data_IF_741985637596
#
_entry.id   IF_741985637596
#
_cell.length_a   1.000
_cell.length_b   1.000
_cell.length_c   1.000
_cell.angle_alpha   90.00
_cell.angle_beta   90.00
_cell.angle_gamma   90.00
#
_symmetry.space_group_name_H-M   'P 1'
#
loop_
_entity.id
_entity.type
_entity.pdbx_description
1 polymer ?
#
# COMPACT_ATOMS: atom_id res chain seq x y z
N UNK A 1 -6.98 47.85 -34.68
CA UNK A 1 -7.82 46.89 -35.75
C UNK A 1 -6.84 46.20 -36.17
N UNK A 2 -7.11 44.61 -36.38
CA UNK A 2 -8.90 44.23 -36.29
C UNK A 2 -8.49 42.83 -35.55
N UNK A 3 -9.41 42.37 -35.04
CA UNK A 3 -9.27 40.79 -34.19
C UNK A 3 -9.82 39.63 -33.75
N UNK A 4 -9.22 39.10 -32.58
CA UNK A 4 -9.33 37.83 -32.04
C UNK A 4 -10.50 36.92 -32.75
N UNK A 5 -10.10 36.26 -33.87
CA UNK A 5 -11.14 34.90 -34.27
C UNK A 5 -10.87 33.73 -34.34
N UNK A 6 -10.67 33.75 -33.04
CA UNK A 6 -10.30 31.66 -32.36
C UNK A 6 -11.73 31.16 -32.09
N UNK A 7 -12.21 30.42 -32.55
CA UNK A 7 -12.80 29.24 -32.00
C UNK A 7 -14.37 29.74 -31.76
N UNK A 8 -15.13 29.61 -32.85
CA UNK A 8 -16.68 29.71 -32.96
C UNK A 8 -17.35 28.68 -32.90
N UNK A 9 -16.50 27.19 -33.91
CA UNK A 9 -17.53 26.47 -34.25
C UNK A 9 -17.53 25.18 -33.49
N UNK A 10 -17.65 25.34 -32.06
CA UNK A 10 -17.52 24.00 -31.17
C UNK A 10 -18.25 23.67 -30.22
N UNK A 11 -19.16 24.53 -30.00
CA UNK A 11 -20.33 25.14 -28.91
C UNK A 11 -22.13 25.23 -29.19
N UNK A 12 -22.50 24.87 -28.63
CA UNK A 12 -23.94 25.22 -28.84
C UNK A 12 -24.21 26.45 -28.70
N UNK A 13 -25.28 26.88 -28.90
CA UNK A 13 -26.22 28.15 -28.80
C UNK A 13 -26.42 28.55 -27.38
N UNK A 14 -26.33 27.49 -26.34
CA UNK A 14 -25.90 27.49 -24.70
C UNK A 14 -25.08 27.73 -24.34
N UNK A 15 -23.97 27.80 -25.55
CA UNK A 15 -22.04 28.33 -24.77
C UNK A 15 -21.66 26.59 -24.49
N UNK A 16 -22.69 25.05 -24.12
CA UNK A 16 -21.96 24.12 -24.31
C UNK A 16 -21.72 23.45 -25.06
N UNK A 17 -21.14 22.39 -24.75
CA UNK A 17 -19.76 21.62 -25.67
C UNK A 17 -21.56 20.60 -26.32
N UNK A 18 -21.40 20.29 -27.48
CA UNK A 18 -22.76 19.70 -27.82
C UNK A 18 -21.92 18.27 -27.68
N UNK A 19 -23.27 16.93 -26.98
CA UNK A 19 -23.17 16.01 -27.15
C UNK A 19 -22.24 15.02 -28.23
N UNK A 20 -21.46 14.55 -28.04
CA UNK A 20 -20.20 13.90 -29.24
C UNK A 20 -19.32 14.82 -30.00
N UNK A 21 -18.98 16.22 -29.63
CA UNK A 21 -18.05 16.88 -30.22
C UNK A 21 -16.55 16.52 -30.05
N UNK A 22 -15.82 16.07 -31.48
CA UNK A 22 -14.76 15.79 -30.95
C UNK A 22 -13.45 16.55 -30.52
N UNK A 23 -14.28 18.06 -30.55
CA UNK A 23 -13.50 19.47 -30.34
C UNK A 23 -13.57 19.87 -29.36
N UNK A 24 -13.97 18.94 -28.36
CA UNK A 24 -14.40 19.69 -27.01
C UNK A 24 -14.80 19.17 -25.34
N UNK A 25 -15.14 17.62 -25.95
CA UNK A 25 -15.06 17.16 -24.60
C UNK A 25 -13.85 15.60 -24.56
N UNK A 26 -13.39 15.63 -23.59
CA UNK A 26 -12.69 14.13 -23.13
C UNK A 26 -13.59 13.04 -23.38
N UNK A 27 -13.40 11.98 -24.54
CA UNK A 27 -13.75 11.08 -24.80
C UNK A 27 -13.78 10.42 -23.48
N UNK A 28 -15.14 9.94 -23.01
CA UNK A 28 -15.58 9.53 -21.80
C UNK A 28 -14.33 7.88 -21.71
N UNK A 29 -13.59 8.02 -20.46
CA UNK A 29 -12.82 6.98 -20.19
C UNK A 29 -11.43 7.46 -20.55
N UNK A 30 -11.13 8.37 -21.04
CA UNK A 30 -9.39 8.68 -21.68
C UNK A 30 -9.02 9.13 -20.52
N UNK A 31 -9.75 9.29 -18.96
CA UNK A 31 -8.40 9.63 -18.16
C UNK A 31 -8.24 8.57 -17.83
N UNK A 32 -8.49 7.09 -17.83
CA UNK A 32 -8.87 5.88 -17.28
C UNK A 32 -7.83 5.11 -18.29
N UNK A 33 -8.00 5.59 -19.38
CA UNK A 33 -6.99 4.56 -20.56
C UNK A 33 -5.51 5.28 -20.35
N UNK A 34 -4.91 6.50 -20.51
CA UNK A 34 -4.00 7.28 -19.81
C UNK A 34 -3.67 6.90 -18.76
N UNK A 35 -3.96 6.43 -17.58
CA UNK A 35 -3.61 6.17 -16.06
C UNK A 35 -2.99 4.33 -16.82
N UNK A 36 -3.91 3.82 -17.23
CA UNK A 36 -3.67 2.63 -16.81
C UNK A 36 -2.08 1.79 -18.19
N UNK A 37 -2.58 2.89 -19.21
CA UNK A 37 -1.34 2.63 -20.61
C UNK A 37 0.06 3.15 -19.48
N UNK A 38 -0.04 4.58 -18.82
CA UNK A 38 1.11 4.97 -17.79
C UNK A 38 1.48 3.89 -16.74
N UNK A 39 0.62 3.10 -16.37
CA UNK A 39 1.06 2.06 -15.27
C UNK A 39 1.64 0.84 -16.28
N UNK A 40 0.94 0.84 -17.28
CA UNK A 40 1.81 -0.62 -18.30
C UNK A 40 3.28 -0.57 -18.74
N UNK A 41 3.70 0.95 -18.82
CA UNK A 41 4.59 1.55 -19.42
C UNK A 41 5.87 1.65 -18.33
N UNK A 42 4.90 2.31 -17.01
CA UNK A 42 6.14 1.77 -15.69
C UNK A 42 6.18 0.90 -15.31
N UNK A 43 5.20 -0.65 -15.67
CA UNK A 43 5.69 -1.95 -15.34
C UNK A 43 6.72 -2.27 -16.45
N UNK A 44 6.93 -1.59 -17.77
CA UNK A 44 8.04 -2.16 -18.74
C UNK A 44 9.48 -1.57 -18.70
N UNK A 45 9.50 -0.64 -17.35
CA UNK A 45 10.59 0.00 -16.96
C UNK A 45 11.44 -0.29 -16.46
N UNK A 46 11.16 -1.81 -15.52
CA UNK A 46 12.38 -2.78 -14.83
C UNK A 46 13.20 -2.72 -15.21
N UNK A 47 13.36 -3.39 -17.23
CA UNK A 47 14.60 -3.63 -17.69
C UNK A 47 15.05 -2.85 -17.99
N UNK A 48 14.78 -1.72 -18.47
CA UNK A 48 15.67 -0.56 -18.73
C UNK A 48 16.18 0.19 -17.31
N UNK A 49 16.14 0.45 -16.24
CA UNK A 49 16.33 0.70 -15.43
C UNK A 49 17.32 0.27 -14.75
N UNK A 50 17.70 -0.68 -15.03
CA UNK A 50 19.04 -1.97 -14.44
C UNK A 50 19.83 -0.99 -15.15
N UNK A 51 19.78 -0.94 -16.56
CA UNK A 51 21.17 -0.42 -17.66
C UNK A 51 21.21 1.45 -16.91
N UNK A 52 19.95 1.92 -16.90
CA UNK A 52 20.50 3.42 -15.63
C UNK A 52 20.93 2.99 -14.93
N UNK A 53 20.83 1.97 -13.86
CA UNK A 53 21.43 1.80 -12.37
C UNK A 53 22.76 1.81 -12.45
N UNK A 54 23.27 0.72 -13.89
CA UNK A 54 24.09 0.16 -13.87
C UNK A 54 25.20 1.91 -14.31
N UNK A 55 24.78 2.29 -14.95
CA UNK A 55 25.36 3.65 -15.14
C UNK A 55 25.76 4.98 -14.18
N UNK A 56 24.48 4.59 -13.61
CA UNK A 56 24.52 6.13 -12.31
C UNK A 56 25.59 5.14 -11.15
N UNK A 57 25.67 3.96 -10.89
CA UNK A 57 26.67 3.73 -9.98
C UNK A 57 28.04 3.42 -10.98
N UNK A 58 28.41 3.33 -12.03
CA UNK A 58 29.62 3.80 -12.98
C UNK A 58 30.13 5.20 -12.83
N UNK A 59 29.11 5.98 -12.84
CA UNK A 59 29.58 7.51 -12.79
C UNK A 59 29.71 8.14 -11.45
N UNK A 60 29.35 7.46 -10.43
CA UNK A 60 29.70 7.73 -8.96
C UNK A 60 28.10 8.46 -8.58
N UNK A 61 27.01 8.65 -9.18
CA UNK A 61 26.11 8.88 -9.15
C UNK A 61 24.99 8.42 -7.88
N UNK A 62 25.75 8.65 -6.72
CA UNK A 62 24.71 7.57 -5.50
C UNK A 62 23.17 7.91 -5.10
N UNK A 63 23.39 9.48 -6.14
CA UNK A 63 21.77 9.78 -6.01
C UNK A 63 20.64 9.53 -6.63
N UNK A 64 21.12 9.80 -7.65
CA UNK A 64 20.57 9.28 -8.89
C UNK A 64 19.90 7.17 -8.77
N UNK A 65 21.18 6.58 -8.46
CA UNK A 65 21.06 5.34 -8.04
C UNK A 65 20.10 4.76 -6.67
N UNK A 66 20.35 5.14 -6.01
CA UNK A 66 19.16 5.20 -4.79
C UNK A 66 17.92 5.32 -5.23
N UNK A 67 17.50 6.95 -6.04
CA UNK A 67 16.34 7.29 -6.37
C UNK A 67 15.48 5.86 -7.78
N UNK A 68 16.49 5.27 -8.37
CA UNK A 68 16.29 3.88 -9.02
C UNK A 68 15.84 2.89 -8.15
N UNK A 69 16.57 2.52 -7.25
CA UNK A 69 16.55 1.79 -6.70
C UNK A 69 15.43 1.61 -5.18
N UNK A 70 14.66 2.36 -4.95
CA UNK A 70 13.61 3.28 -4.37
C UNK A 70 12.58 2.84 -4.87
N UNK A 71 12.26 3.18 -5.92
CA UNK A 71 10.92 2.79 -6.78
C UNK A 71 10.59 1.76 -6.98
N UNK A 72 12.04 0.04 -7.26
CA UNK A 72 11.67 -0.97 -7.75
C UNK A 72 11.55 -1.95 -6.87
N UNK A 73 12.91 -1.88 -5.79
CA UNK A 73 12.99 -2.52 -4.59
C UNK A 73 11.63 -2.23 -3.82
N UNK A 74 11.08 -3.15 -2.88
CA UNK A 74 10.16 -2.82 -2.07
C UNK A 74 11.19 -2.20 -0.79
N UNK A 75 10.32 -1.60 -0.11
CA UNK A 75 11.07 -1.14 1.20
C UNK A 75 11.25 -1.59 2.07
N UNK A 76 10.14 -2.72 2.47
CA UNK A 76 10.12 -4.10 3.05
C UNK A 76 9.90 -5.29 2.42
N UNK A 77 10.27 -6.67 2.86
CA UNK A 77 10.04 -7.79 2.51
C UNK A 77 9.28 -8.45 3.32
N UNK A 78 8.61 -9.91 2.37
CA UNK A 78 7.80 -10.58 3.50
C UNK A 78 8.29 -11.29 4.37
N UNK A 79 8.52 -11.53 5.73
CA UNK A 79 9.39 -12.20 6.86
C UNK A 79 7.86 -13.58 6.97
N UNK A 80 8.53 -14.91 7.01
CA UNK A 80 8.06 -15.79 6.94
C UNK A 80 8.00 -16.23 8.61
N UNK A 81 7.20 -16.29 9.31
CA UNK A 81 7.74 -16.37 10.61
C UNK A 81 7.67 -17.82 11.06
N UNK A 82 9.33 -18.15 11.52
CA UNK A 82 9.65 -18.82 12.25
C UNK A 82 7.95 -20.14 12.99
N UNK A 83 7.84 -19.14 14.06
CA UNK A 83 6.93 -19.80 15.12
C UNK A 83 6.28 -18.50 15.78
N UNK A 84 5.14 -18.08 16.34
CA UNK A 84 4.76 -17.71 17.40
C UNK A 84 5.41 -17.40 18.83
N UNK A 85 6.37 -18.18 18.68
CA UNK A 85 7.43 -17.82 20.37
C UNK A 85 8.39 -16.55 20.36
N UNK A 86 8.19 -15.89 20.97
CA UNK A 86 9.66 -15.19 20.97
C UNK A 86 10.71 -15.59 20.85
N UNK A 87 11.34 -16.83 21.26
CA UNK A 87 12.40 -17.23 21.24
C UNK A 87 13.20 -17.67 20.01
N UNK A 88 12.25 -18.34 19.17
CA UNK A 88 12.06 -18.08 17.82
C UNK A 88 12.16 -16.72 16.73
N UNK A 89 12.32 -15.98 17.65
CA UNK A 89 12.82 -14.27 16.79
C UNK A 89 14.13 -13.85 17.54
N UNK A 90 14.44 -14.40 18.82
CA UNK A 90 15.69 -13.85 19.17
C UNK A 90 16.64 -15.11 18.60
N UNK A 91 16.26 -16.31 17.71
CA UNK A 91 17.12 -17.00 17.47
C UNK A 91 17.72 -16.60 15.68
N UNK A 92 16.18 -16.50 14.89
CA UNK A 92 16.52 -15.52 13.72
C UNK A 92 17.21 -14.27 13.48
N UNK A 93 16.98 -13.25 14.67
CA UNK A 93 17.83 -12.82 14.45
C UNK A 93 19.16 -12.84 15.01
N UNK A 94 19.57 -13.85 15.75
CA UNK A 94 21.38 -14.11 16.11
C UNK A 94 21.40 -15.00 14.62
N UNK A 95 20.55 -16.22 13.86
CA UNK A 95 20.92 -15.91 12.36
C UNK A 95 21.22 -15.45 11.20
N UNK A 96 20.86 -13.64 11.81
CA UNK A 96 20.88 -13.05 10.56
C UNK A 96 19.85 -12.87 9.45
N UNK A 97 18.83 -13.71 9.85
CA UNK A 97 17.54 -14.14 8.94
C UNK A 97 16.74 -12.71 8.66
N UNK A 98 16.39 -11.94 10.26
CA UNK A 98 15.46 -10.68 9.76
C UNK A 98 16.65 -10.23 11.00
N UNK A 99 16.49 -8.73 10.84
CA UNK A 99 16.81 -7.44 11.28
C UNK A 99 16.03 -7.35 12.21
N UNK A 100 16.79 -6.33 13.64
CA UNK A 100 16.24 -5.90 14.69
C UNK A 100 14.75 -4.90 13.98
N UNK A 101 14.87 -4.35 13.37
CA UNK A 101 13.47 -3.24 12.92
C UNK A 101 12.54 -4.15 12.48
N UNK A 102 12.70 -4.99 11.60
CA UNK A 102 11.91 -6.01 11.12
C UNK A 102 11.74 -6.96 12.68
N UNK A 103 12.00 -7.62 13.44
CA UNK A 103 11.70 -7.78 14.66
C UNK A 103 11.20 -7.29 15.76
N UNK A 104 10.89 -6.01 15.72
CA UNK A 104 10.52 -4.82 16.57
C UNK A 104 9.07 -4.95 16.15
N UNK A 105 8.67 -4.66 14.84
CA UNK A 105 7.58 -4.26 14.11
C UNK A 105 6.93 -5.90 14.67
N UNK A 106 6.94 -7.26 14.01
CA UNK A 106 6.50 -8.36 14.50
C UNK A 106 5.92 -8.81 15.85
N UNK A 107 7.18 -8.35 16.32
CA UNK A 107 6.66 -7.98 17.83
C UNK A 107 5.76 -7.43 18.35
N UNK A 108 5.39 -6.68 17.75
CA UNK A 108 4.67 -5.36 18.15
C UNK A 108 2.92 -6.01 17.30
N UNK A 109 2.96 -6.23 16.29
CA UNK A 109 2.09 -7.33 15.66
C UNK A 109 1.42 -8.27 16.64
N UNK A 110 2.54 -9.19 17.11
CA UNK A 110 2.13 -10.55 18.00
C UNK A 110 1.81 -9.96 19.53
N UNK A 111 2.21 -8.70 20.25
CA UNK A 111 1.07 -8.15 21.20
C UNK A 111 -0.35 -7.87 21.03
N UNK A 112 -0.03 -7.07 19.99
CA UNK A 112 -1.71 -6.48 19.82
C UNK A 112 -2.50 -8.52 19.53
N UNK A 113 -2.01 -9.50 18.85
CA UNK A 113 -2.81 -10.38 18.85
C UNK A 113 -2.78 -11.07 20.14
N UNK A 114 -1.38 -11.07 21.04
CA UNK A 114 -2.18 -11.69 22.63
C UNK A 114 -2.77 -11.39 23.32
N UNK A 115 -2.78 -9.70 23.46
CA UNK A 115 -3.50 -8.69 24.13
C UNK A 115 -5.21 -9.17 23.94
N UNK A 116 -5.32 -9.23 22.36
CA UNK A 116 -6.42 -9.87 21.60
C UNK A 116 -7.20 -10.88 22.39
N UNK A 117 -6.45 -11.86 22.28
CA UNK A 117 -6.85 -13.17 23.15
C UNK A 117 -6.90 -13.09 24.70
N UNK A 118 -5.96 -12.46 25.41
CA UNK A 118 -6.53 -12.14 26.89
C UNK A 118 -8.13 -11.26 27.29
N UNK A 119 -8.00 -10.42 26.23
CA UNK A 119 -9.08 -9.80 26.53
C UNK A 119 -10.39 -11.10 25.86
N UNK A 120 -10.60 -11.61 24.98
CA UNK A 120 -11.42 -12.44 24.78
C UNK A 120 -11.58 -13.44 26.14
N UNK A 121 -10.43 -14.46 26.70
CA UNK A 121 -10.48 -14.92 27.47
C UNK A 121 -11.23 -14.59 29.06
N UNK A 122 -10.73 -13.28 29.66
CA UNK A 122 -11.49 -12.56 30.46
C UNK A 122 -12.96 -12.66 30.24
N UNK A 123 -13.38 -11.95 28.73
CA UNK A 123 -14.87 -12.03 28.72
C UNK A 123 -15.61 -13.13 28.94
N UNK A 124 -14.80 -14.40 28.63
CA UNK A 124 -15.47 -15.66 28.78
C UNK A 124 -15.15 -16.21 29.58
N UNK A 125 -14.67 -15.93 30.92
CA UNK A 125 -14.77 -16.16 32.14
C UNK A 125 -15.73 -14.98 33.14
N UNK A 126 -16.22 -14.18 32.78
CA UNK A 126 -16.71 -12.97 33.04
C UNK A 126 -18.09 -13.69 32.81
N UNK A 127 -18.69 -13.80 31.76
CA UNK A 127 -19.96 -14.56 31.17
C UNK A 127 -20.22 -15.68 31.67
N UNK A 128 -18.95 -16.89 31.93
CA UNK A 128 -19.22 -17.86 32.91
C UNK A 128 -19.45 -17.47 34.35
N UNK A 129 -19.02 -16.48 34.52
CA UNK A 129 -19.41 -16.13 36.57
C UNK A 129 -20.94 -15.22 36.17
N UNK A 130 -20.94 -14.17 35.40
CA UNK A 130 -22.11 -13.82 35.53
C UNK A 130 -23.39 -15.31 35.51
N UNK A 131 -23.45 -16.12 34.82
CA UNK A 131 -24.03 -17.33 34.92
C UNK A 131 -24.12 -18.30 35.62
N UNK A 132 -23.05 -18.25 36.67
CA UNK A 132 -23.07 -18.57 37.94
C UNK A 132 -23.91 -17.89 38.79
N UNK A 133 -23.84 -17.05 39.01
CA UNK A 133 -24.34 -15.98 39.96
C UNK A 133 -25.95 -15.65 39.98
N UNK A 134 -26.72 -15.68 38.39
CA UNK A 134 -27.94 -15.78 37.84
C UNK A 134 -28.48 -16.84 38.54
N UNK A 135 -27.20 -18.07 38.14
CA UNK A 135 -28.00 -19.51 38.17
C UNK A 135 -27.99 -19.73 39.97
N UNK A 136 -27.43 -19.01 41.01
CA UNK A 136 -26.98 -18.97 42.36
C UNK A 136 -28.19 -18.23 42.81
N UNK A 137 -28.69 -17.10 42.29
CA UNK A 137 -29.82 -16.15 42.35
C UNK A 137 -31.05 -16.69 42.61
N UNK A 138 -31.29 -17.70 41.46
CA UNK A 138 -32.43 -18.19 41.27
C UNK A 138 -32.70 -18.96 41.83
N UNK A 139 -31.70 -19.66 42.44
CA UNK A 139 -31.49 -21.43 43.40
C UNK A 139 -32.60 -21.14 44.83
N UNK A 140 -32.59 -19.34 45.29
CA UNK A 140 -33.27 -19.00 46.60
C UNK A 140 -34.15 -18.34 46.68
#
# INVERSE_FOLDING_TARGET
>A
MTENNGNLAARDASGRFGPGNSFGGRKLGAKGRFNASAMESLGNLVGPSFTVLKDKLAAGDLKAALFVLTRFLPDSRVIDMPSSEPSAWADAMAAGDITVGEAGKAAQALKVIADTQEVKELRHRLDELEALISAARDAR
#
